data_IF_366941587433
#
_entry.id   IF_366941587433
#
_cell.length_a   1.000
_cell.length_b   1.000
_cell.length_c   1.000
_cell.angle_alpha   90.00
_cell.angle_beta   90.00
_cell.angle_gamma   90.00
#
_symmetry.space_group_name_H-M   'P 1'
#
loop_
_entity.id
_entity.type
_entity.pdbx_description
1 polymer ?
#
# COMPACT_ATOMS: atom_id res chain seq x y z
N UNK A 1 -21.28 -1.13 -6.83
CA UNK A 1 -20.51 -1.87 -7.89
C UNK A 1 -21.31 -3.01 -8.36
N UNK A 2 -21.38 -3.12 -9.57
CA UNK A 2 -22.49 -4.17 -10.41
C UNK A 2 -21.60 -5.58 -10.70
N UNK A 3 -22.50 -6.92 -11.47
CA UNK A 3 -21.52 -7.58 -11.68
C UNK A 3 -20.70 -7.18 -13.19
N UNK A 4 -21.28 -6.96 -13.66
CA UNK A 4 -20.79 -5.85 -15.25
C UNK A 4 -19.53 -5.28 -15.06
N UNK A 5 -19.52 -4.15 -13.75
CA UNK A 5 -18.35 -3.31 -13.27
C UNK A 5 -17.06 -4.57 -13.10
N UNK A 6 -17.68 -5.36 -11.75
CA UNK A 6 -16.40 -6.37 -11.40
C UNK A 6 -15.82 -7.21 -12.29
N UNK A 7 -16.59 -7.43 -13.57
CA UNK A 7 -16.08 -8.68 -14.30
C UNK A 7 -15.08 -7.63 -15.33
N UNK A 8 -15.35 -6.18 -15.48
CA UNK A 8 -14.80 -5.38 -16.21
C UNK A 8 -13.18 -5.07 -15.54
N UNK A 9 -13.27 -5.13 -14.02
CA UNK A 9 -12.00 -4.55 -13.64
C UNK A 9 -11.21 -5.79 -13.16
N UNK A 10 -12.11 -7.21 -13.21
CA UNK A 10 -11.49 -8.53 -13.10
C UNK A 10 -10.21 -8.61 -14.68
N UNK A 11 -11.28 -8.19 -15.57
CA UNK A 11 -10.52 -8.15 -17.39
C UNK A 11 -9.12 -6.85 -16.86
N UNK A 12 -9.52 -6.16 -16.91
CA UNK A 12 -9.23 -4.80 -17.24
C UNK A 12 -7.28 -4.26 -16.00
N UNK A 13 -8.01 -5.01 -14.71
CA UNK A 13 -6.72 -4.72 -14.23
C UNK A 13 -5.95 -5.98 -13.59
N UNK A 14 -6.08 -7.10 -13.85
CA UNK A 14 -5.93 -8.22 -13.27
C UNK A 14 -5.43 -9.18 -14.54
N UNK A 15 -6.17 -9.15 -15.46
CA UNK A 15 -6.21 -9.99 -16.71
C UNK A 15 -5.34 -9.02 -17.84
N UNK A 16 -5.44 -7.92 -17.80
CA UNK A 16 -5.05 -6.17 -18.06
C UNK A 16 -4.91 -6.60 -19.85
N UNK A 17 -6.31 -7.30 -19.90
CA UNK A 17 -6.87 -6.70 -21.28
C UNK A 17 -6.88 -5.56 -21.93
N UNK A 18 -6.65 -5.31 -23.09
CA UNK A 18 -7.15 -4.11 -23.80
C UNK A 18 -8.63 -4.27 -24.16
N UNK A 19 -8.75 -2.93 -24.37
CA UNK A 19 -10.42 -2.80 -24.25
C UNK A 19 -11.09 -3.78 -25.61
N UNK A 20 -10.63 -3.80 -26.72
CA UNK A 20 -11.39 -4.87 -28.03
C UNK A 20 -11.34 -6.16 -27.14
N UNK A 21 -10.00 -6.65 -26.51
CA UNK A 21 -10.23 -7.65 -25.95
C UNK A 21 -11.61 -8.09 -24.99
N UNK A 22 -12.13 -7.00 -24.02
CA UNK A 22 -12.45 -6.94 -23.02
C UNK A 22 -14.03 -6.73 -24.04
N UNK A 23 -14.55 -5.92 -24.71
CA UNK A 23 -15.95 -6.13 -25.62
C UNK A 23 -15.88 -7.49 -26.32
N UNK A 24 -14.93 -8.12 -26.65
CA UNK A 24 -15.48 -9.68 -27.27
C UNK A 24 -15.42 -10.06 -26.16
N UNK A 25 -14.79 -10.23 -24.73
CA UNK A 25 -15.23 -10.83 -24.15
C UNK A 25 -16.47 -11.10 -22.84
N UNK A 26 -16.95 -9.49 -23.02
CA UNK A 26 -18.30 -9.06 -22.52
C UNK A 26 -19.42 -8.97 -23.27
N UNK A 27 -19.15 -9.17 -24.26
CA UNK A 27 -20.15 -9.09 -25.73
C UNK A 27 -20.92 -7.40 -26.04
N UNK A 28 -20.45 -6.75 -25.50
CA UNK A 28 -20.48 -5.57 -25.24
C UNK A 28 -20.00 -4.35 -25.86
N UNK A 29 -20.67 -3.03 -26.60
CA UNK A 29 -19.57 -2.52 -27.15
C UNK A 29 -18.91 -1.16 -26.68
N UNK A 30 -18.26 -0.48 -27.17
CA UNK A 30 -17.08 0.36 -26.41
C UNK A 30 -17.99 1.77 -26.03
N UNK A 31 -19.43 1.93 -26.06
CA UNK A 31 -20.27 2.98 -25.36
C UNK A 31 -21.01 2.34 -24.23
N UNK A 32 -21.03 0.84 -24.32
CA UNK A 32 -21.43 0.37 -23.24
C UNK A 32 -20.56 0.02 -22.23
N UNK A 33 -19.17 0.05 -22.69
CA UNK A 33 -17.76 -1.06 -22.05
C UNK A 33 -17.58 0.73 -21.28
N UNK A 34 -17.73 1.82 -22.15
CA UNK A 34 -16.73 3.35 -21.44
C UNK A 34 -18.13 3.31 -20.15
N UNK A 35 -19.04 3.27 -20.50
CA UNK A 35 -20.46 3.36 -19.28
C UNK A 35 -20.09 2.65 -17.96
N UNK A 36 -19.27 1.86 -18.27
CA UNK A 36 -18.87 1.07 -16.97
C UNK A 36 -17.91 2.06 -15.95
N UNK A 37 -17.50 2.56 -16.66
CA UNK A 37 -16.60 3.23 -15.81
C UNK A 37 -16.94 4.48 -15.24
N UNK A 38 -17.82 4.13 -13.90
CA UNK A 38 -17.62 5.62 -13.23
C UNK A 38 -17.54 5.79 -12.30
N UNK A 39 -17.61 6.99 -11.22
CA UNK A 39 -16.58 7.42 -9.95
C UNK A 39 -15.98 6.05 -9.59
N UNK A 40 -17.05 4.98 -8.97
CA UNK A 40 -16.81 3.88 -7.77
C UNK A 40 -16.29 2.83 -8.90
N UNK A 41 -15.49 2.58 -10.30
CA UNK A 41 -14.74 1.68 -10.30
C UNK A 41 -13.25 2.71 -10.81
N UNK A 42 -13.67 3.71 -11.39
CA UNK A 42 -12.55 4.47 -11.79
C UNK A 42 -11.36 4.48 -9.91
N UNK A 43 -12.63 4.63 -9.07
CA UNK A 43 -12.08 4.96 -7.83
C UNK A 43 -11.15 3.60 -7.52
N UNK A 44 -11.82 2.39 -7.42
CA UNK A 44 -11.27 1.19 -7.82
C UNK A 44 -9.89 0.69 -8.44
N UNK A 45 -9.85 0.84 -9.79
CA UNK A 45 -8.71 0.68 -10.87
C UNK A 45 -7.60 1.54 -9.92
N UNK A 46 -7.85 3.12 -9.53
CA UNK A 46 -6.63 3.90 -9.32
C UNK A 46 -6.23 3.19 -7.93
N UNK A 47 -7.08 2.71 -6.94
CA UNK A 47 -6.65 1.96 -6.14
C UNK A 47 -5.88 0.80 -6.28
N UNK A 48 -6.37 -0.33 -6.89
CA UNK A 48 -5.72 -1.31 -8.04
C UNK A 48 -4.45 -0.92 -8.31
N UNK A 49 -4.27 -0.09 -8.92
CA UNK A 49 -3.17 0.52 -9.57
C UNK A 49 -2.18 0.89 -8.66
N UNK A 50 -2.43 1.70 -7.86
CA UNK A 50 -1.60 2.10 -6.51
C UNK A 50 -0.87 0.65 -5.77
N UNK A 51 -1.58 -0.31 -5.26
CA UNK A 51 -1.05 -1.73 -5.40
C UNK A 51 -0.25 -2.28 -6.07
N UNK A 52 -0.36 -2.58 -7.39
CA UNK A 52 0.14 -2.59 -8.27
C UNK A 52 2.03 -2.15 -8.62
N UNK A 53 2.19 -0.77 -8.01
CA UNK A 53 3.25 -0.34 -7.79
C UNK A 53 4.12 -0.51 -6.78
N UNK A 54 3.70 -1.46 -6.02
CA UNK A 54 4.10 -2.45 -5.03
C UNK A 54 4.36 -3.51 -5.48
N UNK A 55 4.13 -3.65 -6.28
CA UNK A 55 4.39 -5.79 -7.04
C UNK A 55 5.55 -5.59 -7.99
N UNK A 56 6.53 -5.08 -7.13
CA UNK A 56 8.05 -4.88 -7.82
C UNK A 56 9.05 -5.91 -7.84
N UNK A 57 9.51 -6.23 -9.01
CA UNK A 57 10.31 -7.73 -9.85
C UNK A 57 10.81 -8.25 -8.43
N UNK A 58 11.04 -8.30 -7.23
CA UNK A 58 11.11 -9.49 -6.34
C UNK A 58 10.33 -9.67 -5.67
N UNK A 59 8.95 -8.86 -5.59
CA UNK A 59 7.94 -10.10 -5.29
C UNK A 59 6.83 -10.35 -6.24
N UNK A 60 7.29 -10.12 -7.34
CA UNK A 60 7.24 -10.60 -9.21
C UNK A 60 7.05 -11.97 -8.66
N UNK A 61 8.48 -12.62 -8.74
CA UNK A 61 9.12 -13.63 -8.40
C UNK A 61 8.54 -14.21 -8.27
N UNK A 62 8.45 -13.91 -6.35
CA UNK A 62 7.96 -14.74 -5.14
C UNK A 62 6.61 -14.88 -4.79
N UNK A 63 5.85 -14.27 -5.84
CA UNK A 63 4.48 -14.24 -6.07
C UNK A 63 3.41 -15.32 -7.61
N UNK A 64 5.11 -15.84 -8.59
CA UNK A 64 4.74 -16.38 -9.66
C UNK A 64 4.25 -15.15 -10.60
N UNK A 65 4.21 -14.38 -10.58
CA UNK A 65 4.30 -12.76 -11.48
C UNK A 65 2.57 -12.91 -11.90
N UNK A 66 1.86 -13.44 -10.65
CA UNK A 66 0.13 -13.14 -10.36
C UNK A 66 0.05 -12.15 -9.14
N UNK A 67 -0.37 -11.09 -10.53
CA UNK A 67 -0.55 -9.94 -9.44
C UNK A 67 -1.98 -10.00 -8.40
N UNK A 68 -2.76 -10.89 -8.91
CA UNK A 68 -4.63 -11.12 -8.16
C UNK A 68 -4.02 -11.80 -7.08
N UNK A 69 -2.76 -12.61 -6.80
CA UNK A 69 -2.46 -13.51 -6.09
C UNK A 69 -1.95 -12.45 -5.13
N UNK A 70 -1.20 -11.53 -5.16
CA UNK A 70 -0.63 -10.31 -4.68
C UNK A 70 -1.51 -9.43 -3.79
N UNK A 71 -2.52 -9.17 -4.75
CA UNK A 71 -3.56 -7.93 -4.62
C UNK A 71 -4.22 -8.93 -3.04
N UNK A 72 -4.82 -9.86 -3.58
CA UNK A 72 -5.62 -10.47 -2.49
C UNK A 72 -4.62 -10.62 -0.84
N UNK A 73 -3.44 -10.71 -0.72
CA UNK A 73 -2.53 -10.96 0.04
C UNK A 73 -2.64 -9.65 0.94
N UNK A 74 -2.17 -8.38 0.08
CA UNK A 74 -2.55 -7.22 0.19
C UNK A 74 -3.52 -6.54 1.16
N UNK A 75 -4.73 -6.96 0.18
CA UNK A 75 -6.40 -6.24 0.61
C UNK A 75 -6.83 -6.87 1.99
N UNK A 76 -6.18 -8.56 1.94
CA UNK A 76 -6.56 -9.06 3.64
C UNK A 76 -5.67 -8.58 4.67
N UNK A 77 -4.65 -7.63 3.98
CA UNK A 77 -4.29 -7.38 5.36
C UNK A 77 -4.73 -6.40 6.58
N UNK A 78 -4.78 -6.34 7.88
CA UNK A 78 -5.58 -5.34 8.04
C UNK A 78 -5.24 -3.87 8.23
N UNK A 79 -4.40 -3.57 7.25
CA UNK A 79 -4.10 -1.81 6.69
C UNK A 79 -3.65 -1.30 8.19
N UNK A 80 -2.88 -2.00 8.92
CA UNK A 80 -1.95 -1.17 10.22
C UNK A 80 -0.36 -2.00 10.04
N UNK A 81 0.48 -1.14 10.88
CA UNK A 81 1.64 -2.02 11.48
C UNK A 81 1.86 -3.36 11.88
N UNK A 82 2.26 -3.94 11.55
CA UNK A 82 2.17 -5.61 12.22
C UNK A 82 2.77 -5.51 13.38
N UNK A 83 3.98 -4.46 13.58
CA UNK A 83 4.94 -4.01 14.38
C UNK A 83 4.09 -3.19 15.59
N UNK A 84 3.96 -2.05 15.51
CA UNK A 84 3.73 -0.89 16.45
C UNK A 84 1.98 -0.54 16.20
N UNK A 85 0.92 -1.44 15.67
CA UNK A 85 -0.38 -1.57 15.78
C UNK A 85 -1.15 -0.21 14.77
N UNK A 86 0.01 0.96 14.65
CA UNK A 86 -0.71 2.35 13.90
C UNK A 86 -1.36 2.14 12.63
N UNK A 87 -2.54 2.69 12.02
CA UNK A 87 -3.31 2.38 10.84
C UNK A 87 -3.24 3.18 10.13
N UNK A 88 -3.01 2.51 8.59
CA UNK A 88 -3.03 3.63 7.29
C UNK A 88 -3.65 5.10 8.02
N UNK A 89 -4.96 4.86 8.39
CA UNK A 89 -5.39 6.20 8.52
C UNK A 89 -4.47 7.17 9.28
N UNK A 90 -4.22 6.67 10.46
CA UNK A 90 -3.88 7.47 11.53
C UNK A 90 -2.08 7.71 11.18
N UNK A 91 -1.36 7.30 10.08
CA UNK A 91 -0.25 7.62 9.37
C UNK A 91 -0.69 9.02 8.07
N UNK A 92 -1.85 9.22 7.98
CA UNK A 92 -2.08 9.83 6.66
C UNK A 92 -2.60 11.09 7.63
N UNK A 93 -3.55 11.27 9.11
CA UNK A 93 -3.61 12.49 10.02
C UNK A 93 -2.16 12.44 10.57
N UNK A 94 -1.05 12.03 10.78
CA UNK A 94 0.61 12.54 11.19
C UNK A 94 1.44 12.79 10.03
N UNK A 95 1.23 12.58 8.31
CA UNK A 95 1.89 13.01 7.66
C UNK A 95 1.24 14.17 6.71
N UNK A 96 -0.08 14.61 7.00
CA UNK A 96 -0.97 15.62 6.45
C UNK A 96 0.10 16.88 5.66
N UNK A 97 -0.36 17.00 4.48
CA UNK A 97 -0.04 17.96 3.36
C UNK A 97 0.26 19.01 3.91
N UNK A 98 -1.07 19.55 4.75
CA UNK A 98 -1.61 20.47 5.22
C UNK A 98 -0.73 21.16 6.46
N UNK A 99 0.10 22.02 6.19
CA UNK A 99 1.12 22.43 7.46
C UNK A 99 0.46 22.81 8.74
N UNK A 100 -0.72 23.23 8.59
CA UNK A 100 -1.49 23.32 9.88
C UNK A 100 -2.22 22.30 10.47
N UNK A 101 -2.49 21.25 9.73
CA UNK A 101 -3.06 20.11 10.41
C UNK A 101 -1.60 18.52 10.93
N UNK A 102 -0.79 18.99 9.84
CA UNK A 102 0.92 18.18 10.48
C UNK A 102 1.01 17.99 11.47
N UNK A 103 1.53 16.40 11.99
CA UNK A 103 1.79 16.64 13.10
C UNK A 103 3.20 16.37 14.01
N UNK A 104 4.00 15.69 11.98
CA UNK A 104 5.36 15.15 12.29
C UNK A 104 6.11 16.11 11.84
N UNK A 105 7.28 16.43 11.95
CA UNK A 105 7.90 17.68 11.79
C UNK A 105 8.20 17.68 10.44
N UNK A 106 8.18 17.08 9.40
CA UNK A 106 9.12 16.70 7.97
C UNK A 106 9.24 17.59 7.32
N UNK A 107 8.61 18.94 7.37
CA UNK A 107 8.62 20.40 6.71
C UNK A 107 8.54 20.85 7.70
N UNK A 108 9.49 21.62 8.11
CA UNK A 108 9.96 23.04 8.28
C UNK A 108 9.64 23.85 7.22
N UNK A 109 8.62 24.54 7.67
CA UNK A 109 7.82 25.75 6.79
C UNK A 109 9.12 26.22 5.84
N UNK A 110 10.17 26.36 6.77
CA UNK A 110 11.51 27.17 6.05
C UNK A 110 12.39 26.45 5.39
N UNK A 111 12.55 24.59 5.30
CA UNK A 111 13.26 24.10 4.68
C UNK A 111 12.61 23.98 3.36
N UNK A 112 13.04 24.08 2.14
CA UNK A 112 13.31 24.07 1.18
C UNK A 112 13.56 22.77 0.61
N UNK A 113 12.73 22.02 0.39
CA UNK A 113 12.92 20.51 -0.30
C UNK A 113 12.86 20.23 -1.65
N UNK A 114 14.14 20.41 -2.53
CA UNK A 114 14.18 20.36 -4.14
C UNK A 114 13.03 19.11 -4.55
N UNK A 115 12.89 18.16 -3.56
CA UNK A 115 12.38 16.73 -3.77
C UNK A 115 11.37 16.06 -2.63
N UNK A 116 10.26 16.01 -2.84
CA UNK A 116 9.40 15.51 -1.76
C UNK A 116 10.32 14.08 -1.15
N UNK A 117 10.43 13.82 0.13
CA UNK A 117 11.11 12.68 0.91
C UNK A 117 10.11 11.55 0.58
N UNK A 118 11.07 10.36 0.45
CA UNK A 118 10.24 9.25 -0.25
C UNK A 118 9.39 9.09 0.93
N UNK A 119 8.84 9.14 2.13
CA UNK A 119 8.03 8.63 3.21
C UNK A 119 7.20 9.95 3.87
N UNK A 120 6.93 11.00 2.60
CA UNK A 120 6.63 12.08 3.03
C UNK A 120 4.73 11.98 2.86
N UNK A 121 4.47 10.63 2.17
CA UNK A 121 2.75 10.01 2.53
C UNK A 121 2.31 9.49 3.07
N UNK A 122 3.26 8.56 4.31
CA UNK A 122 2.60 8.57 5.03
C UNK A 122 1.86 7.12 4.88
N UNK A 123 2.39 6.38 3.91
CA UNK A 123 1.97 4.84 3.66
C UNK A 123 2.62 3.77 3.86
N UNK A 124 1.90 2.75 4.80
CA UNK A 124 2.43 1.62 4.69
C UNK A 124 3.45 0.96 3.80
N UNK A 125 4.49 0.48 4.24
CA UNK A 125 5.46 -0.40 3.46
C UNK A 125 5.21 -1.64 3.74
N UNK A 126 5.63 -2.46 2.67
CA UNK A 126 5.74 -4.09 2.58
C UNK A 126 6.92 -4.13 3.21
N UNK A 127 7.21 -4.70 4.29
CA UNK A 127 8.68 -5.33 5.00
C UNK A 127 8.90 -6.61 5.06
N UNK A 128 9.93 -7.12 5.10
CA UNK A 128 10.59 -8.51 5.62
C UNK A 128 10.80 -8.73 6.97
N UNK A 129 10.33 -9.50 7.52
CA UNK A 129 10.44 -10.14 8.70
C UNK A 129 12.22 -10.53 8.73
N UNK A 130 12.24 -11.58 8.04
CA UNK A 130 13.55 -11.38 8.22
C UNK A 130 14.09 -10.92 7.16
N UNK A 131 15.50 -10.36 7.01
CA UNK A 131 15.58 -9.25 6.16
C UNK A 131 16.77 -9.78 5.13
N UNK A 132 17.16 -11.13 5.53
CA UNK A 132 18.32 -11.80 5.02
C UNK A 132 17.07 -12.92 3.91
N UNK A 133 16.41 -13.34 4.03
CA UNK A 133 14.95 -14.20 3.37
C UNK A 133 14.19 -13.59 2.30
N UNK A 134 13.85 -14.39 1.64
CA UNK A 134 12.72 -13.79 0.12
C UNK A 134 11.54 -12.98 0.69
N UNK A 135 11.13 -12.37 -0.42
CA UNK A 135 9.70 -12.12 -0.63
C UNK A 135 8.39 -12.84 -0.14
N UNK A 136 8.33 -13.80 0.51
CA UNK A 136 7.69 -15.11 0.57
C UNK A 136 6.15 -14.37 1.06
N UNK A 137 4.90 -14.71 0.68
CA UNK A 137 3.70 -14.52 1.78
C UNK A 137 4.04 -14.61 3.41
N UNK A 138 4.77 -15.22 3.98
CA UNK A 138 4.79 -16.19 5.16
C UNK A 138 5.95 -14.74 5.80
N UNK A 139 6.72 -14.08 4.73
CA UNK A 139 8.06 -13.29 5.37
C UNK A 139 7.70 -11.83 5.11
N UNK A 140 6.29 -11.45 4.37
CA UNK A 140 6.30 -10.03 4.41
C UNK A 140 5.12 -9.97 5.59
N UNK A 141 5.42 -8.19 5.78
CA UNK A 141 4.66 -7.46 6.61
C UNK A 141 4.11 -6.40 6.08
N UNK A 142 2.91 -5.95 6.74
CA UNK A 142 3.05 -4.08 6.78
C UNK A 142 3.75 -3.51 7.58
N UNK A 143 4.37 -2.70 7.41
CA UNK A 143 5.18 -1.62 8.58
C UNK A 143 4.94 -0.32 8.44
N UNK A 144 4.77 0.31 9.55
CA UNK A 144 4.76 2.28 9.31
C UNK A 144 6.05 2.24 8.97
N UNK A 145 6.14 3.84 8.39
CA UNK A 145 7.48 4.22 7.80
C UNK A 145 8.70 4.49 8.90
N UNK A 146 8.09 4.43 10.07
CA UNK A 146 8.78 4.54 11.20
C UNK A 146 9.63 2.66 11.09
N UNK A 147 8.30 1.93 11.83
CA UNK A 147 8.94 0.86 12.32
C UNK A 147 9.52 -0.07 11.41
N UNK A 148 9.53 0.38 10.08
CA UNK A 148 10.68 -0.07 8.86
C UNK A 148 12.37 0.29 8.59
N UNK A 149 12.34 1.86 9.11
CA UNK A 149 13.59 2.14 8.64
C UNK A 149 14.20 1.86 9.81
N UNK A 150 13.59 2.02 11.20
CA UNK A 150 14.18 1.92 12.00
C UNK A 150 14.61 0.44 12.40
N UNK A 151 13.78 -0.46 12.51
CA UNK A 151 14.40 -2.20 12.03
C UNK A 151 15.80 -2.30 11.28
N UNK A 152 15.33 -1.73 10.04
CA UNK A 152 16.22 -2.01 8.87
C UNK A 152 16.63 -3.45 8.64
N UNK A 153 17.80 -3.88 7.90
CA UNK A 153 18.45 -4.94 7.80
C UNK A 153 19.15 -5.41 9.18
N UNK A 154 19.50 -4.77 10.47
CA UNK A 154 19.66 -4.19 11.03
C UNK A 154 19.67 -5.12 12.62
N UNK A 155 18.47 -5.07 12.61
CA UNK A 155 17.23 -5.52 13.55
C UNK A 155 16.52 -6.91 13.55
N UNK A 156 17.03 -8.15 14.09
CA UNK A 156 16.04 -9.09 13.66
C UNK A 156 14.55 -9.08 14.51
N UNK A 157 13.66 -9.59 13.89
CA UNK A 157 12.29 -9.48 14.65
C UNK A 157 11.85 -9.39 15.81
N UNK A 158 12.36 -10.33 16.40
CA UNK A 158 12.21 -10.88 17.68
C UNK A 158 12.46 -9.42 18.64
N UNK A 159 13.90 -9.37 18.45
CA UNK A 159 14.96 -7.77 19.06
C UNK A 159 13.44 -6.64 18.62
N UNK A 160 13.05 -6.23 18.08
CA UNK A 160 12.44 -5.24 17.38
C UNK A 160 11.32 -5.03 17.73
N UNK A 161 10.71 -6.46 18.21
CA UNK A 161 9.45 -6.54 18.59
C UNK A 161 9.44 -6.38 19.90
N UNK A 162 10.52 -7.08 20.97
CA UNK A 162 10.41 -6.64 22.17
C UNK A 162 10.93 -5.65 23.31
N UNK A 163 11.87 -5.48 22.39
CA UNK A 163 12.63 -3.63 22.69
C UNK A 163 12.66 -2.68 22.16
N UNK A 164 11.81 -2.69 20.53
CA UNK A 164 11.43 -1.35 20.55
C UNK A 164 9.73 -1.08 19.78
N UNK A 165 9.46 -2.08 19.94
CA UNK A 165 7.46 -1.64 19.22
C UNK A 165 7.22 -1.30 20.49
N UNK A 166 7.56 -1.49 22.14
CA UNK A 166 6.27 -0.53 23.21
C UNK A 166 7.19 0.91 23.15
N UNK A 167 7.90 1.63 22.76
CA UNK A 167 8.66 2.46 22.69
C UNK A 167 7.78 3.39 21.47
N UNK A 168 8.16 2.35 20.43
CA UNK A 168 7.43 3.47 19.29
C UNK A 168 5.86 3.14 19.23
N UNK A 169 4.98 2.67 20.26
CA UNK A 169 3.66 2.86 20.57
C UNK A 169 3.48 4.01 21.11
N UNK A 170 4.63 4.32 22.37
CA UNK A 170 4.55 5.17 22.96
C UNK A 170 4.99 6.55 22.44
N UNK A 171 5.40 6.52 21.71
CA UNK A 171 5.46 8.01 20.87
C UNK A 171 4.33 7.97 19.63
N UNK A 172 4.03 7.26 19.05
CA UNK A 172 2.72 7.47 18.19
C UNK A 172 1.37 8.06 19.22
N UNK A 173 1.16 7.39 20.16
CA UNK A 173 0.39 7.88 21.44
C UNK A 173 0.41 8.93 21.71
N UNK A 174 2.08 9.56 21.88
CA UNK A 174 1.94 11.06 22.20
C UNK A 174 1.72 11.98 20.88
N UNK A 175 1.75 11.48 20.00
CA UNK A 175 1.63 12.63 18.46
C UNK A 175 0.20 12.40 18.07
N UNK A 176 -0.48 11.31 18.64
CA UNK A 176 -2.07 11.13 18.37
C UNK A 176 -3.43 11.76 19.65
N UNK A 177 -2.34 11.98 20.75
CA UNK A 177 -3.37 12.37 21.57
C UNK A 177 -3.30 14.09 21.94
#
# INVERSE_FOLDING_TARGET
>A
MTDEQKRFIELYSFEKKTYPEIEKSMNINRKQLSALRDKEVNNQVANIQKIHAKFTKKRQKEFDYDFKRFYNWYVGQKQECGYCGITQQELYRLFDKDPNKRILPYLEKDRIYTKAPKRSFGTLEIERLDSSSNYTEKNLILACPLCNNAKSNLIDEKSWKELFVPVMQTYYKSLLN
#
